data_IF_911658309902
#
_entry.id   IF_911658309902
#
_cell.length_a   1.000
_cell.length_b   1.000
_cell.length_c   1.000
_cell.angle_alpha   90.00
_cell.angle_beta   90.00
_cell.angle_gamma   90.00
#
_symmetry.space_group_name_H-M   'P 1'
#
loop_
_entity.id
_entity.type
_entity.pdbx_description
1 polymer ?
#
# COMPACT_ATOMS: atom_id res chain seq x y z
N UNK A 1 -9.31 -12.46 5.61
CA UNK A 1 -8.70 -10.91 6.11
C UNK A 1 -7.24 -11.42 5.88
N UNK A 2 -6.15 -12.16 6.85
CA UNK A 2 -4.80 -12.16 6.38
C UNK A 2 -4.36 -12.16 5.64
N UNK A 3 -4.93 -13.28 4.28
CA UNK A 3 -4.21 -13.15 3.13
C UNK A 3 -4.35 -11.74 2.56
N UNK A 4 -5.48 -11.27 2.34
CA UNK A 4 -5.42 -9.80 1.33
C UNK A 4 -4.71 -8.99 2.13
N UNK A 5 -4.11 -9.30 3.58
CA UNK A 5 -3.13 -8.23 4.16
C UNK A 5 -1.72 -8.38 3.16
N UNK A 6 -1.62 -10.05 3.66
CA UNK A 6 0.12 -10.35 2.91
C UNK A 6 0.09 -10.32 1.26
N UNK A 7 -1.15 -9.98 0.75
CA UNK A 7 -1.51 -9.84 -0.62
C UNK A 7 -0.98 -8.44 -1.00
N UNK A 8 -1.36 -7.85 -0.38
CA UNK A 8 -1.05 -5.78 -0.40
C UNK A 8 0.05 -5.84 0.14
N UNK A 9 0.70 -6.65 0.79
CA UNK A 9 2.12 -6.37 1.40
C UNK A 9 3.10 -6.64 0.58
N UNK A 10 2.79 -7.75 -0.07
CA UNK A 10 3.79 -8.53 -1.42
C UNK A 10 3.95 -7.66 -2.47
N UNK A 11 2.38 -6.95 -2.79
CA UNK A 11 2.07 -5.96 -4.01
C UNK A 11 2.65 -5.17 -3.53
N UNK A 12 2.53 -4.16 -2.77
CA UNK A 12 3.22 -2.79 -2.28
C UNK A 12 4.86 -3.01 -2.40
N UNK A 13 5.25 -4.11 -1.61
CA UNK A 13 6.90 -4.40 -1.75
C UNK A 13 7.31 -4.91 -3.23
N UNK A 14 6.94 -5.05 -3.92
CA UNK A 14 7.55 -5.50 -5.19
C UNK A 14 7.27 -4.45 -5.76
N UNK A 15 6.58 -3.72 -5.62
CA UNK A 15 6.59 -2.70 -6.58
C UNK A 15 7.50 -1.25 -6.35
N UNK A 16 7.34 -1.13 -4.74
CA UNK A 16 8.31 -0.54 -4.24
C UNK A 16 9.77 -1.04 -4.84
N UNK A 17 10.06 -2.34 -4.53
CA UNK A 17 11.69 -2.71 -5.11
C UNK A 17 11.83 -2.27 -6.69
N UNK A 18 10.98 -2.62 -7.64
CA UNK A 18 10.94 -1.92 -8.82
C UNK A 18 10.98 -0.27 -8.97
N UNK A 19 10.53 0.44 -8.44
CA UNK A 19 10.40 1.77 -8.27
C UNK A 19 12.05 1.82 -7.60
N UNK A 20 12.38 1.79 -7.15
CA UNK A 20 14.15 1.94 -6.41
C UNK A 20 15.24 1.34 -7.03
N UNK A 21 14.65 0.82 -7.63
CA UNK A 21 16.05 -0.34 -8.77
C UNK A 21 15.97 0.49 -10.52
N UNK A 22 14.73 0.52 -10.94
CA UNK A 22 14.32 1.01 -12.11
C UNK A 22 14.34 2.36 -12.32
N UNK A 23 13.73 2.95 -11.50
CA UNK A 23 13.51 4.21 -11.53
C UNK A 23 11.52 4.12 -11.97
N UNK A 24 10.71 5.15 -11.56
CA UNK A 24 9.40 5.28 -11.78
C UNK A 24 9.30 5.16 -13.20
N UNK A 25 8.48 4.85 -14.12
CA UNK A 25 8.42 5.32 -15.40
C UNK A 25 7.05 5.39 -15.80
N UNK A 26 6.41 6.49 -16.72
CA UNK A 26 5.73 6.85 -17.18
C UNK A 26 5.03 5.96 -17.83
N UNK A 27 3.62 5.85 -17.69
CA UNK A 27 3.02 4.32 -18.58
C UNK A 27 2.87 5.14 -20.12
N UNK A 28 3.25 4.14 -21.01
CA UNK A 28 2.89 4.45 -22.62
C UNK A 28 1.66 5.00 -22.97
N UNK A 29 1.65 6.08 -23.32
CA UNK A 29 0.07 7.01 -23.84
C UNK A 29 -0.45 7.59 -22.41
N UNK A 30 -0.09 7.34 -21.61
CA UNK A 30 -0.54 8.22 -20.25
C UNK A 30 -1.17 9.44 -20.73
N UNK A 31 -0.52 10.25 -21.28
CA UNK A 31 -0.58 11.77 -21.45
C UNK A 31 -0.71 12.01 -22.97
N UNK A 32 -1.36 11.28 -23.92
CA UNK A 32 -1.85 11.33 -24.64
C UNK A 32 -3.35 12.23 -25.08
N UNK A 33 -3.48 13.01 -25.46
CA UNK A 33 -4.09 14.33 -25.45
C UNK A 33 -4.29 15.76 -24.38
N UNK A 34 -3.10 15.13 -23.90
CA UNK A 34 -2.77 16.20 -22.60
C UNK A 34 -2.00 16.75 -23.23
N UNK A 35 -2.20 19.00 -22.73
CA UNK A 35 -1.43 19.65 -23.41
C UNK A 35 0.12 19.75 -22.78
N UNK A 36 0.72 20.33 -23.51
CA UNK A 36 2.16 20.88 -23.51
C UNK A 36 2.51 21.10 -21.84
N UNK A 37 2.08 21.88 -21.62
CA UNK A 37 1.99 22.26 -20.10
C UNK A 37 2.01 20.92 -19.02
N UNK A 38 1.09 20.50 -19.40
CA UNK A 38 0.40 19.10 -18.33
C UNK A 38 1.85 17.96 -18.18
N UNK A 39 1.87 18.05 -19.83
CA UNK A 39 3.41 17.16 -19.98
C UNK A 39 4.50 17.11 -19.18
N UNK A 40 4.79 18.90 -19.37
CA UNK A 40 5.74 19.22 -18.50
C UNK A 40 5.64 19.45 -16.79
N UNK A 41 4.34 19.74 -16.59
CA UNK A 41 4.07 19.18 -15.00
C UNK A 41 4.26 17.86 -14.63
N UNK A 42 3.82 17.11 -15.38
CA UNK A 42 3.76 15.56 -14.97
C UNK A 42 5.93 14.95 -14.89
N UNK A 43 6.18 15.47 -16.27
CA UNK A 43 7.85 15.22 -15.86
C UNK A 43 8.37 15.94 -14.98
N UNK A 44 8.13 16.94 -14.55
CA UNK A 44 8.92 17.32 -13.45
C UNK A 44 8.21 16.78 -11.91
N UNK A 45 7.26 16.27 -11.66
CA UNK A 45 6.40 15.84 -10.49
C UNK A 45 7.46 14.48 -10.93
N UNK A 46 7.52 13.74 -12.31
CA UNK A 46 8.30 12.49 -11.66
C UNK A 46 9.75 12.75 -11.57
N UNK A 47 10.63 13.93 -12.41
CA UNK A 47 12.03 13.47 -12.09
C UNK A 47 12.49 14.25 -10.33
N UNK A 48 11.12 15.12 -9.81
CA UNK A 48 10.89 15.56 -8.56
C UNK A 48 11.36 14.29 -7.61
N UNK A 49 10.12 13.30 -7.90
CA UNK A 49 10.17 11.82 -7.32
C UNK A 49 11.29 10.64 -7.42
N UNK A 50 11.96 10.91 -8.47
CA UNK A 50 13.03 9.78 -8.34
C UNK A 50 14.32 10.51 -7.98
N UNK A 51 14.48 12.04 -7.63
CA UNK A 51 15.40 12.35 -6.72
C UNK A 51 14.74 12.54 -5.32
N UNK A 52 14.12 12.54 -4.50
CA UNK A 52 13.27 12.20 -3.09
C UNK A 52 13.89 10.58 -3.16
N UNK A 53 13.37 9.76 -4.14
CA UNK A 53 13.79 8.57 -3.98
C UNK A 53 15.26 7.97 -3.65
N UNK A 54 16.08 8.73 -4.89
CA UNK A 54 17.02 8.04 -4.77
C UNK A 54 17.97 8.91 -3.39
N UNK A 55 17.51 9.82 -2.93
CA UNK A 55 17.79 10.56 -1.69
C UNK A 55 17.11 9.63 -0.51
N UNK A 56 16.52 8.78 -0.37
CA UNK A 56 15.73 8.00 0.41
C UNK A 56 16.30 6.66 0.19
N UNK A 57 17.22 6.20 -0.65
CA UNK A 57 17.23 4.89 -1.27
C UNK A 57 18.15 3.70 0.04
N UNK A 58 18.71 4.15 0.63
CA UNK A 58 19.31 3.55 2.19
C UNK A 58 18.21 2.97 3.10
N UNK A 59 17.04 4.11 3.71
CA UNK A 59 16.19 3.48 4.17
C UNK A 59 15.12 3.04 3.88
N UNK A 60 14.47 3.61 2.33
CA UNK A 60 13.33 3.10 1.83
C UNK A 60 13.29 1.56 0.70
N UNK A 61 14.67 1.41 0.72
CA UNK A 61 14.49 0.06 0.27
C UNK A 61 14.73 -1.11 1.04
N UNK A 62 15.83 -0.79 1.91
CA UNK A 62 15.49 -2.08 3.44
C UNK A 62 13.90 -2.32 3.96
N UNK A 63 13.14 -1.09 3.83
CA UNK A 63 12.00 -1.21 3.99
C UNK A 63 10.45 -1.79 3.32
N UNK A 64 10.86 -1.60 2.02
CA UNK A 64 10.25 -2.17 0.96
C UNK A 64 10.26 -3.23 0.63
N UNK A 65 11.90 -3.90 0.97
CA UNK A 65 12.14 -5.38 0.73
C UNK A 65 11.38 -6.06 2.25
N UNK A 66 11.68 -5.30 3.67
CA UNK A 66 10.92 -6.27 4.35
C UNK A 66 9.42 -6.22 4.37
N UNK A 67 8.77 -5.39 4.00
CA UNK A 67 6.97 -5.53 3.90
C UNK A 67 6.95 -6.69 2.55
N UNK A 68 7.69 -6.82 1.39
CA UNK A 68 7.60 -7.46 0.76
C UNK A 68 7.92 -8.84 1.79
N UNK A 69 8.66 -9.08 2.06
CA UNK A 69 8.88 -10.86 2.75
C UNK A 69 7.80 -10.89 4.38
N UNK A 70 7.61 -10.36 4.73
CA UNK A 70 6.29 -10.10 5.73
C UNK A 70 5.05 -10.64 4.82
N UNK A 71 4.70 -9.63 4.09
CA UNK A 71 3.80 -10.25 3.42
C UNK A 71 3.83 -11.47 3.12
N UNK A 72 5.08 -11.70 2.03
CA UNK A 72 4.81 -13.30 1.68
C UNK A 72 4.79 -14.25 2.56
N UNK A 73 5.60 -13.88 3.88
CA UNK A 73 5.33 -14.86 5.02
C UNK A 73 3.89 -14.98 5.53
N UNK A 74 3.27 -14.06 5.44
CA UNK A 74 1.75 -14.11 5.65
C UNK A 74 1.03 -14.73 4.95
N UNK A 75 0.89 -14.54 3.65
CA UNK A 75 0.23 -15.46 2.32
C UNK A 75 0.59 -16.78 2.71
N UNK A 76 2.28 -17.10 2.81
CA UNK A 76 2.47 -18.77 3.05
C UNK A 76 1.77 -19.49 4.54
N UNK A 77 2.05 -18.49 5.83
CA UNK A 77 1.40 -19.34 6.81
C UNK A 77 -0.13 -19.24 6.49
N UNK A 78 -0.71 -18.27 5.73
CA UNK A 78 -2.14 -18.41 5.66
C UNK A 78 -2.61 -19.34 5.12
N UNK A 79 -1.92 -20.28 4.01
CA UNK A 79 -2.07 -21.31 2.81
C UNK A 79 -1.77 -22.47 3.59
N UNK A 80 -0.70 -22.79 4.31
CA UNK A 80 -0.69 -23.42 5.30
C UNK A 80 -1.47 -23.82 6.49
N UNK A 81 -1.91 -22.66 7.24
CA UNK A 81 -3.17 -22.72 8.00
C UNK A 81 -3.90 -23.49 7.27
N UNK A 82 -4.72 -23.29 5.68
CA UNK A 82 -5.95 -23.21 5.04
C UNK A 82 -5.61 -25.13 5.19
N UNK A 83 -4.10 -25.74 4.28
CA UNK A 83 -3.92 -26.99 3.95
C UNK A 83 -4.11 -27.77 5.70
N UNK A 84 -4.50 -27.29 7.04
CA UNK A 84 -4.28 -27.71 8.21
C UNK A 84 -3.05 -28.24 8.94
N UNK A 85 -1.98 -27.82 7.57
CA UNK A 85 -0.55 -28.29 8.34
C UNK A 85 0.13 -26.89 9.24
N UNK A 86 0.09 -27.99 10.71
CA UNK A 86 0.70 -27.31 11.50
C UNK A 86 1.10 -25.41 11.74
N UNK A 87 0.04 -24.70 10.96
CA UNK A 87 0.94 -23.31 11.83
C UNK A 87 0.44 -22.87 13.07
N UNK A 88 1.38 -22.28 13.62
CA UNK A 88 1.21 -21.91 15.11
C UNK A 88 0.17 -20.41 14.81
N UNK A 89 -0.57 -19.92 15.51
CA UNK A 89 -1.27 -19.01 15.44
C UNK A 89 -0.89 -17.76 16.13
N UNK A 90 0.29 -18.25 16.63
CA UNK A 90 0.98 -17.22 17.79
C UNK A 90 1.97 -16.90 16.77
N UNK A 91 2.24 -17.63 15.49
CA UNK A 91 3.31 -16.36 14.46
C UNK A 91 2.72 -16.15 13.75
N UNK A 92 1.55 -16.26 13.34
CA UNK A 92 0.67 -15.34 12.18
C UNK A 92 0.22 -13.63 12.93
N UNK A 93 0.16 -14.21 14.16
CA UNK A 93 -0.15 -12.90 15.14
C UNK A 93 0.89 -12.22 15.26
N UNK A 94 2.17 -12.55 15.54
CA UNK A 94 3.77 -11.74 15.52
C UNK A 94 3.95 -11.23 13.69
N UNK A 95 3.16 -12.18 12.77
CA UNK A 95 3.70 -11.71 11.49
C UNK A 95 2.68 -9.87 10.84
N UNK A 96 1.62 -10.09 11.51
CA UNK A 96 0.76 -9.26 11.32
C UNK A 96 1.20 -7.92 12.56
N UNK A 97 1.58 -7.84 13.52
CA UNK A 97 2.37 -7.36 14.61
C UNK A 97 3.36 -6.37 13.89
N UNK A 98 4.62 -7.35 13.14
CA UNK A 98 5.09 -6.80 12.68
C UNK A 98 5.33 -5.79 11.28
N UNK A 99 4.31 -6.49 10.62
CA UNK A 99 3.57 -6.27 9.27
C UNK A 99 2.96 -4.73 9.90
N UNK A 100 2.41 -4.49 10.76
CA UNK A 100 1.21 -2.79 11.48
C UNK A 100 3.03 -2.08 11.68
N UNK A 101 4.09 -2.19 12.56
CA UNK A 101 5.03 -1.63 12.69
C UNK A 101 5.54 -1.44 11.74
N UNK A 102 5.82 -2.12 10.86
CA UNK A 102 6.46 -1.64 9.68
C UNK A 102 5.76 -0.60 8.27
N UNK A 103 4.29 -0.68 8.81
CA UNK A 103 3.59 0.59 7.73
C UNK A 103 4.02 1.87 8.34
N UNK A 104 3.67 1.60 10.36
CA UNK A 104 4.20 2.76 10.79
C UNK A 104 5.26 3.80 10.98
N UNK A 105 6.41 2.49 10.45
CA UNK A 105 7.45 2.70 10.56
C UNK A 105 7.61 3.76 8.98
N UNK A 106 7.33 2.81 7.94
CA UNK A 106 7.42 3.59 6.81
C UNK A 106 6.88 4.78 6.34
N UNK A 107 5.37 4.74 7.43
CA UNK A 107 5.24 6.18 6.74
C UNK A 107 5.74 7.28 7.71
N UNK A 108 6.22 6.70 8.77
CA UNK A 108 7.19 7.90 9.21
C UNK A 108 8.35 8.66 8.78
N UNK A 109 9.23 7.47 8.04
CA UNK A 109 10.32 7.41 7.52
C UNK A 109 10.95 8.12 6.41
N UNK A 110 9.46 8.02 5.27
CA UNK A 110 9.32 8.33 4.05
C UNK A 110 8.19 9.23 3.50
N UNK A 111 8.27 10.76 4.54
CA UNK A 111 7.26 11.53 4.20
C UNK A 111 7.30 12.46 3.30
N UNK A 112 8.93 12.57 2.52
CA UNK A 112 8.91 13.40 1.51
C UNK A 112 8.70 12.45 0.11
N UNK A 113 9.20 10.95 0.06
CA UNK A 113 8.59 10.52 -0.96
C UNK A 113 7.21 9.98 -1.25
N UNK A 114 6.54 10.00 -0.19
CA UNK A 114 5.11 10.27 -0.49
C UNK A 114 4.15 11.34 -0.58
N UNK A 115 4.95 12.36 -0.26
CA UNK A 115 4.52 14.05 -1.33
C UNK A 115 4.73 14.26 -2.72
N UNK A 116 5.72 13.86 -2.91
CA UNK A 116 6.59 13.76 -3.91
C UNK A 116 5.88 12.33 -5.30
N UNK A 117 5.00 11.28 -4.78
CA UNK A 117 4.14 10.18 -5.37
C UNK A 117 3.14 11.04 -5.47
N UNK A 118 2.38 11.68 -4.25
CA UNK A 118 0.98 12.13 -4.76
C UNK A 118 1.45 13.20 -5.78
N UNK A 119 2.23 14.31 -5.84
CA UNK A 119 2.50 15.57 -6.66
C UNK A 119 2.23 14.63 -8.55
N UNK A 120 2.98 13.56 -8.46
CA UNK A 120 3.24 12.90 -9.75
C UNK A 120 1.55 12.50 -9.73
N UNK A 121 1.29 11.82 -8.97
CA UNK A 121 -0.59 11.08 -9.50
C UNK A 121 -1.37 12.04 -9.58
N UNK A 122 -1.39 13.55 -8.78
CA UNK A 122 -2.67 14.28 -9.21
C UNK A 122 -2.26 14.89 -10.58
N UNK A 123 -0.78 15.25 -11.07
CA UNK A 123 -0.34 15.35 -12.05
C UNK A 123 -0.71 14.98 -12.97
N UNK A 124 -0.65 13.65 -13.20
CA UNK A 124 -1.04 12.64 -13.67
C UNK A 124 -2.54 12.49 -14.29
N UNK A 125 -3.55 12.41 -12.77
CA UNK A 125 -4.68 12.83 -12.88
C UNK A 125 -5.43 13.59 -13.46
N UNK A 126 -4.27 15.41 -13.80
CA UNK A 126 -5.12 16.50 -14.10
C UNK A 126 -4.89 16.45 -15.89
N UNK A 127 -3.34 15.68 -16.12
CA UNK A 127 -3.32 15.56 -17.66
C UNK A 127 -4.45 14.32 -18.07
N UNK A 128 -4.70 13.20 -17.36
CA UNK A 128 -5.67 12.36 -18.26
C UNK A 128 -7.35 12.86 -18.20
N UNK A 129 -7.31 14.12 -17.13
CA UNK A 129 -8.90 14.67 -17.29
C UNK A 129 -8.94 15.01 -17.84
N UNK A 130 -7.79 16.42 -18.43
CA UNK A 130 -7.70 17.60 -19.48
C UNK A 130 -7.62 16.72 -21.00
N UNK A 131 -7.45 15.76 -21.07
CA UNK A 131 -7.26 14.68 -22.53
C UNK A 131 -8.66 13.96 -22.55
N UNK A 132 -9.43 13.56 -21.47
CA UNK A 132 -10.64 13.29 -21.63
C UNK A 132 -11.68 14.47 -21.61
N UNK A 133 -11.55 15.45 -21.27
CA UNK A 133 -12.82 16.36 -21.04
C UNK A 133 -13.35 16.77 -22.77
N UNK A 134 -14.20 16.74 -22.62
CA UNK A 134 -14.60 17.35 -24.08
C UNK A 134 -15.32 18.19 -24.65
N UNK A 135 -15.65 18.86 -23.17
CA UNK A 135 -16.41 20.01 -23.13
C UNK A 135 -15.88 21.41 -22.25
N UNK A 136 -15.81 22.48 -22.00
CA UNK A 136 -15.12 23.44 -21.26
C UNK A 136 -15.97 23.61 -19.48
N UNK A 137 -17.37 22.89 -19.55
CA UNK A 137 -18.01 22.58 -18.54
C UNK A 137 -17.63 21.29 -17.32
N UNK A 138 -16.77 20.20 -18.36
CA UNK A 138 -16.48 19.55 -17.32
C UNK A 138 -14.81 19.62 -17.07
N UNK A 139 -14.17 20.43 -17.62
CA UNK A 139 -12.74 21.04 -17.17
C UNK A 139 -13.16 21.98 -16.23
N UNK A 140 -14.27 22.49 -16.01
CA UNK A 140 -14.53 23.61 -14.80
C UNK A 140 -14.99 22.61 -14.17
N UNK A 141 -15.48 21.45 -13.66
CA UNK A 141 -15.87 20.69 -12.69
C UNK A 141 -14.64 20.00 -12.24
N UNK A 142 -13.80 19.58 -13.37
CA UNK A 142 -12.65 19.12 -12.25
C UNK A 142 -11.70 20.06 -11.89
N UNK A 143 -11.54 21.31 -12.13
CA UNK A 143 -11.07 21.94 -11.13
C UNK A 143 -11.50 21.70 -10.35
N UNK A 144 -12.92 22.07 -9.81
CA UNK A 144 -13.36 22.43 -8.73
C UNK A 144 -13.34 21.39 -7.72
N UNK A 145 -13.67 20.31 -8.48
CA UNK A 145 -13.27 18.53 -7.55
C UNK A 145 -12.12 18.70 -7.20
N UNK A 146 -10.75 19.31 -7.90
CA UNK A 146 -10.01 19.64 -7.23
C UNK A 146 -9.15 20.01 -6.26
N UNK A 147 -9.75 21.15 -6.42
CA UNK A 147 -9.93 22.35 -4.91
C UNK A 147 -10.33 21.60 -3.71
N UNK A 148 -11.51 20.87 -4.02
CA UNK A 148 -12.23 20.09 -2.76
C UNK A 148 -11.35 19.07 -2.29
N UNK A 149 -10.41 18.13 -3.59
CA UNK A 149 -10.11 16.93 -3.04
C UNK A 149 -8.18 17.46 -2.60
N UNK A 150 -7.96 18.87 -2.67
CA UNK A 150 -6.62 18.94 -2.15
C UNK A 150 -6.51 19.42 -1.17
N UNK A 151 -7.96 19.78 -0.43
CA UNK A 151 -7.94 20.45 1.22
C UNK A 151 -8.64 19.17 1.89
N UNK A 152 -9.65 18.38 1.63
CA UNK A 152 -9.63 16.87 2.00
C UNK A 152 -8.64 15.66 1.95
N UNK A 153 -7.81 16.00 1.04
CA UNK A 153 -6.80 14.99 1.28
C UNK A 153 -5.83 14.46 2.63
N UNK A 154 -5.10 15.87 3.54
CA UNK A 154 -4.38 15.30 4.32
C UNK A 154 -5.25 14.63 5.50
N UNK A 155 -6.63 15.18 6.03
CA UNK A 155 -6.98 14.27 7.00
C UNK A 155 -7.47 12.79 6.62
N UNK A 156 -7.30 12.45 5.44
CA UNK A 156 -7.54 11.53 4.61
C UNK A 156 -6.70 10.29 4.33
N UNK A 157 -5.68 10.65 4.70
CA UNK A 157 -4.78 10.07 4.93
C UNK A 157 -4.43 9.28 6.24
N UNK A 158 -4.64 10.18 7.62
CA UNK A 158 -4.62 10.15 8.73
C UNK A 158 -5.86 8.66 8.99
N UNK A 159 -7.01 9.23 8.22
CA UNK A 159 -7.74 7.90 8.77
C UNK A 159 -7.79 7.47 7.93
N UNK A 160 -6.91 6.55 6.65
CA UNK A 160 -6.49 5.36 6.45
C UNK A 160 -5.53 4.94 7.11
N UNK A 161 -4.44 5.50 7.57
CA UNK A 161 -4.02 4.76 8.49
C UNK A 161 -4.33 4.58 10.02
N UNK A 162 -5.18 5.31 10.71
CA UNK A 162 -6.25 4.94 11.67
C UNK A 162 -7.04 3.44 11.52
N UNK A 163 -7.89 3.83 10.30
CA UNK A 163 -8.41 2.61 9.56
C UNK A 163 -7.44 0.93 9.66
N UNK A 164 -5.99 1.32 8.67
CA UNK A 164 -5.21 0.21 8.61
C UNK A 164 -4.78 -0.31 10.44
N UNK A 165 -4.53 0.61 11.25
CA UNK A 165 -4.01 0.93 12.19
C UNK A 165 -5.17 -0.25 13.43
N UNK A 166 -6.39 0.21 13.12
CA UNK A 166 -7.69 -0.36 14.10
C UNK A 166 -7.80 -1.69 13.77
N UNK A 167 -7.85 -2.01 12.04
CA UNK A 167 -8.08 -3.25 11.55
C UNK A 167 -6.85 -4.44 12.07
N UNK A 168 -5.91 -3.75 11.86
CA UNK A 168 -4.34 -4.39 12.27
C UNK A 168 -4.62 -4.94 14.09
N UNK A 169 -5.24 -3.72 14.60
CA UNK A 169 -5.22 -3.90 16.15
C UNK A 169 -6.41 -5.20 16.68
N UNK A 170 -7.18 -4.86 15.63
CA UNK A 170 -8.99 -5.99 15.66
C UNK A 170 -8.38 -7.80 15.30
N UNK A 171 -7.50 -7.25 14.34
CA UNK A 171 -7.04 -8.99 14.10
C UNK A 171 -6.13 -9.46 15.43
N UNK A 172 -5.32 -8.65 15.56
CA UNK A 172 -4.46 -9.15 16.92
C UNK A 172 -5.28 -9.56 17.80
N UNK A 173 -6.60 -8.61 18.55
CA UNK A 173 -7.20 -8.79 19.16
C UNK A 173 -8.25 -10.05 19.26
N UNK A 174 -8.64 -10.15 18.05
CA UNK A 174 -9.19 -11.55 17.37
C UNK A 174 -8.41 -12.80 17.54
N UNK A 175 -7.16 -12.55 17.35
CA UNK A 175 -6.06 -13.52 17.42
C UNK A 175 -5.61 -14.23 18.81
N UNK A 176 -5.47 -13.23 19.87
CA UNK A 176 -5.77 -13.45 21.32
C UNK A 176 -7.10 -13.70 22.11
N UNK A 177 -8.14 -14.02 21.23
CA UNK A 177 -9.53 -14.32 21.61
C UNK A 177 -9.20 -15.66 22.05
N UNK A 178 -9.61 -16.25 23.69
CA UNK A 178 -9.58 -17.92 23.53
C UNK A 178 -10.49 -18.25 22.93
N UNK A 179 -11.65 -17.99 22.01
CA UNK A 179 -12.48 -18.46 21.67
C UNK A 179 -12.24 -19.49 19.85
N UNK A 180 -11.14 -17.99 19.40
CA UNK A 180 -10.60 -18.77 18.05
C UNK A 180 -9.33 -19.33 18.31
N UNK A 181 -8.46 -19.35 19.62
CA UNK A 181 -7.93 -20.73 20.33
C UNK A 181 -8.79 -21.86 19.73
N UNK A 182 -9.62 -21.96 20.47
CA UNK A 182 -10.27 -23.40 20.55
C UNK A 182 -10.55 -23.67 18.93
N UNK A 183 -11.24 -22.75 18.15
CA UNK A 183 -11.56 -23.62 16.64
C UNK A 183 -10.16 -24.24 16.12
N UNK A 184 -9.00 -23.31 16.44
CA UNK A 184 -7.75 -24.04 15.86
C UNK A 184 -6.77 -25.44 17.13
N UNK A 185 -7.58 -25.03 18.14
CA UNK A 185 -7.22 -26.42 19.23
C UNK A 185 -7.81 -27.78 18.75
N UNK A 186 -9.20 -26.95 18.32
CA UNK A 186 -10.37 -28.68 17.95
C UNK A 186 -9.77 -29.09 16.58
N UNK A 187 -9.35 -28.14 15.24
CA UNK A 187 -8.81 -28.44 14.29
C UNK A 187 -7.55 -29.18 14.37
N UNK A 188 -6.73 -28.94 15.75
CA UNK A 188 -5.60 -30.20 16.29
C UNK A 188 -5.78 -31.14 17.28
N UNK A 189 -7.34 -31.64 17.04
CA UNK A 189 -7.68 -33.05 17.79
C UNK A 189 -7.60 -34.11 16.68
N UNK A 190 -6.66 -34.75 17.45
CA UNK A 190 -6.56 -36.38 16.20
C UNK A 190 -7.69 -37.21 16.14
N UNK A 191 -8.69 -37.52 15.10
CA UNK A 191 -9.19 -37.72 14.86
C UNK A 191 -8.84 -39.26 15.52
N UNK A 192 -9.77 -39.72 16.85
CA UNK A 192 -9.61 -41.28 17.37
C UNK A 192 -10.63 -41.94 16.27
N UNK A 193 -9.91 -42.80 15.43
CA UNK A 193 -10.12 -43.69 14.72
C UNK A 193 -11.33 -44.50 16.18
N UNK A 194 -12.33 -44.56 15.51
CA UNK A 194 -13.24 -45.59 15.58
C UNK A 194 -13.83 -46.35 14.96
#
# INVERSE_FOLDING_TARGET
>A
MSFLMGAAGCSQGYGGIGAYRTDPVLIPGALDGASEARRAAVEHALANLVSVMDAHKRTGLPLTIAAFLIGFAMMTLTVSAFMRRTGSPRLLAQMVFAQMVLVVVTFFAQPEVRWAERDLVRAQQLARTEATAKTDEERRQVVEVEQVLVKALPPALAVVLVVRTMLAGLVVLALTRRRTREYYDDARAPISER
#
